data_IF_164287245687
#
_entry.id   IF_164287245687
#
_cell.length_a   1.000
_cell.length_b   1.000
_cell.length_c   1.000
_cell.angle_alpha   90.00
_cell.angle_beta   90.00
_cell.angle_gamma   90.00
#
_symmetry.space_group_name_H-M   'P 1'
#
loop_
_entity.id
_entity.type
_entity.pdbx_description
1 polymer ?
#
# COMPACT_ATOMS: atom_id res chain seq x y z
N UNK A 1 -22.23 -5.08 -11.84
CA UNK A 1 -21.75 -4.47 -10.78
C UNK A 1 -20.63 -3.50 -10.82
N UNK A 2 -20.84 -1.90 -11.63
CA UNK A 2 -19.58 -1.21 -12.05
C UNK A 2 -18.76 -0.77 -10.60
N UNK A 3 -17.34 -1.62 -11.15
CA UNK A 3 -16.07 -1.26 -10.75
C UNK A 3 -15.88 0.34 -10.50
N UNK A 4 -15.46 0.39 -9.47
CA UNK A 4 -14.60 2.10 -9.12
C UNK A 4 -13.11 2.00 -8.44
N UNK A 5 -12.54 1.99 -9.78
CA UNK A 5 -10.49 1.47 -9.09
C UNK A 5 -9.92 2.66 -8.71
N UNK A 6 -10.64 3.66 -8.91
CA UNK A 6 -9.98 5.16 -8.86
C UNK A 6 -10.33 5.26 -7.09
N UNK A 7 -9.84 4.84 -6.05
CA UNK A 7 -9.63 5.64 -4.82
C UNK A 7 -9.11 6.83 -4.44
N UNK A 8 -9.98 7.50 -3.70
CA UNK A 8 -9.37 8.98 -3.52
C UNK A 8 -9.10 9.41 -1.80
N UNK A 9 -8.29 9.54 -1.86
CA UNK A 9 -7.59 9.95 0.04
C UNK A 9 -7.45 11.45 0.16
N UNK A 10 -7.61 11.71 1.47
CA UNK A 10 -7.17 13.15 2.43
C UNK A 10 -5.75 13.15 2.81
N UNK A 11 -4.72 13.83 3.27
CA UNK A 11 -3.44 14.23 3.66
C UNK A 11 -3.66 13.37 5.08
N UNK A 12 -4.88 12.59 5.31
CA UNK A 12 -4.63 12.16 6.87
C UNK A 12 -4.66 10.06 6.27
N UNK A 13 -4.86 10.03 5.48
CA UNK A 13 -4.96 8.65 4.64
C UNK A 13 -6.45 8.25 4.65
N UNK A 14 -7.86 8.96 4.85
CA UNK A 14 -8.71 8.69 5.20
C UNK A 14 -9.68 8.33 3.40
N UNK A 15 -10.37 7.61 3.41
CA UNK A 15 -11.32 7.50 2.43
C UNK A 15 -12.15 8.09 2.08
N UNK A 16 -12.21 9.74 0.80
CA UNK A 16 -12.93 10.18 0.85
C UNK A 16 -13.56 10.46 -0.62
N UNK A 17 -13.57 9.43 -1.37
CA UNK A 17 -14.32 9.35 -2.65
C UNK A 17 -13.69 7.77 -3.26
N UNK A 18 -14.50 7.41 -4.08
CA UNK A 18 -14.13 6.66 -4.87
C UNK A 18 -14.94 6.79 -6.64
N UNK A 19 -14.37 6.55 -7.69
CA UNK A 19 -14.61 7.06 -8.79
C UNK A 19 -14.79 5.51 -9.84
N UNK A 20 -15.38 5.68 -10.91
CA UNK A 20 -15.46 4.47 -11.87
C UNK A 20 -14.13 4.68 -12.99
N UNK A 21 -14.06 6.50 -13.00
CA UNK A 21 -12.73 6.80 -14.17
C UNK A 21 -11.71 7.56 -13.33
N UNK A 22 -10.73 7.58 -13.64
CA UNK A 22 -9.56 8.74 -13.81
C UNK A 22 -9.92 10.17 -14.39
N UNK A 23 -10.23 10.45 -14.86
CA UNK A 23 -10.78 12.05 -15.49
C UNK A 23 -11.72 12.43 -14.52
N UNK A 24 -12.69 11.97 -14.04
CA UNK A 24 -13.38 12.10 -12.84
C UNK A 24 -13.05 12.65 -11.62
N UNK A 25 -12.07 11.39 -11.23
CA UNK A 25 -11.35 11.36 -9.98
C UNK A 25 -10.14 12.71 -10.26
N UNK A 26 -9.62 13.07 -10.84
CA UNK A 26 -8.91 13.83 -11.03
C UNK A 26 -9.39 15.30 -10.99
N UNK A 27 -10.45 15.43 -11.68
CA UNK A 27 -11.34 16.81 -11.45
C UNK A 27 -11.58 17.33 -10.21
N UNK A 28 -11.67 16.19 -9.72
CA UNK A 28 -12.87 16.04 -8.18
C UNK A 28 -11.23 16.57 -7.47
N UNK A 29 -9.93 15.58 -7.42
CA UNK A 29 -8.97 16.21 -6.53
C UNK A 29 -8.87 17.56 -6.39
N UNK A 30 -8.48 18.00 -7.89
CA UNK A 30 -7.98 19.70 -8.10
C UNK A 30 -9.00 20.44 -7.54
N UNK A 31 -10.52 20.46 -7.50
CA UNK A 31 -11.26 21.29 -6.70
C UNK A 31 -11.18 20.81 -5.37
N UNK A 32 -11.04 19.90 -4.71
CA UNK A 32 -10.80 19.59 -3.14
C UNK A 32 -9.67 20.08 -2.68
N UNK A 33 -8.66 20.13 -3.00
CA UNK A 33 -7.14 20.36 -2.81
C UNK A 33 -6.98 21.64 -2.79
N UNK A 34 -7.91 22.48 -3.43
CA UNK A 34 -7.92 23.77 -3.02
C UNK A 34 -9.04 24.66 -1.90
N UNK A 35 -8.84 23.47 -1.09
CA UNK A 35 -10.54 23.97 -0.60
C UNK A 35 -9.72 24.54 1.17
N UNK A 36 -9.49 25.90 1.65
CA UNK A 36 -9.40 25.73 3.01
C UNK A 36 -9.33 24.81 3.93
N UNK A 37 -10.09 24.21 4.22
CA UNK A 37 -10.01 22.77 4.98
C UNK A 37 -9.71 21.38 4.72
N UNK A 38 -9.28 20.90 3.30
CA UNK A 38 -8.70 19.91 2.85
C UNK A 38 -7.68 19.40 3.54
N UNK A 39 -7.77 18.42 4.02
CA UNK A 39 -6.10 17.67 4.62
C UNK A 39 -5.53 17.02 3.13
N UNK A 40 -4.54 18.04 3.47
CA UNK A 40 -3.38 18.10 1.85
C UNK A 40 -2.27 16.69 2.38
N UNK A 41 -2.24 15.95 1.24
CA UNK A 41 -2.33 16.20 0.28
C UNK A 41 -3.46 15.03 -0.56
N UNK A 42 -4.04 14.99 -1.26
CA UNK A 42 -5.04 14.78 -1.88
C UNK A 42 -5.22 13.48 -2.60
N UNK A 43 -4.94 12.15 -2.65
CA UNK A 43 -4.39 10.93 -3.39
C UNK A 43 -5.00 10.04 -4.22
N UNK A 44 -5.43 9.98 -5.20
CA UNK A 44 -5.79 9.62 -5.76
C UNK A 44 -4.91 8.07 -6.54
N UNK A 45 -5.76 6.90 -6.04
CA UNK A 45 -5.00 5.40 -6.10
C UNK A 45 -5.66 4.30 -7.00
N UNK A 46 -5.15 4.31 -8.09
CA UNK A 46 -5.40 3.20 -9.03
C UNK A 46 -4.44 1.79 -8.73
N UNK A 47 -5.19 0.67 -7.93
CA UNK A 47 -4.28 -0.09 -7.42
C UNK A 47 -3.92 -1.20 -8.71
N UNK A 48 -4.74 -1.24 -9.16
CA UNK A 48 -4.83 -2.23 -10.59
C UNK A 48 -3.44 -2.13 -11.62
N UNK A 49 -3.23 -0.86 -11.64
CA UNK A 49 -2.77 0.35 -12.57
C UNK A 49 -1.53 0.48 -11.99
N UNK A 50 -1.40 0.23 -10.67
CA UNK A 50 0.01 0.65 -9.37
C UNK A 50 0.49 1.83 -9.43
N UNK A 51 -0.54 2.91 -9.30
CA UNK A 51 -0.32 4.08 -9.41
C UNK A 51 -1.14 5.35 -8.38
N UNK A 52 -0.21 5.99 -8.18
CA UNK A 52 -0.49 7.33 -7.48
C UNK A 52 -0.74 8.42 -7.64
N UNK A 53 -1.46 9.23 -8.13
CA UNK A 53 -1.27 11.12 -8.21
C UNK A 53 -1.73 11.54 -6.70
N UNK A 54 -0.64 12.79 -6.38
CA UNK A 54 -0.54 13.85 -5.67
C UNK A 54 -1.21 14.67 -6.25
N UNK A 55 -2.49 15.66 -5.43
CA UNK A 55 -2.47 16.71 -5.87
C UNK A 55 -2.75 17.92 -4.85
N UNK A 56 -1.57 18.89 -4.90
CA UNK A 56 -1.62 19.90 -3.98
C UNK A 56 -1.27 20.67 -4.44
N UNK A 57 -1.46 22.15 -3.86
CA UNK A 57 -1.34 23.44 -4.07
C UNK A 57 -1.55 23.82 -6.05
N UNK A 58 -2.27 23.12 -6.26
CA UNK A 58 -2.71 23.21 -7.97
C UNK A 58 -1.64 22.43 -8.26
N UNK A 59 -0.63 21.51 -7.98
CA UNK A 59 0.69 20.45 -8.60
C UNK A 59 -0.03 19.32 -8.66
N UNK A 60 0.25 18.46 -9.94
CA UNK A 60 -0.65 17.35 -10.21
C UNK A 60 1.37 16.14 -10.24
N UNK A 61 1.12 15.27 -9.17
CA UNK A 61 2.43 14.47 -9.10
C UNK A 61 2.11 12.91 -9.76
N UNK A 62 2.51 12.40 -10.45
CA UNK A 62 2.39 10.75 -11.01
C UNK A 62 3.25 9.83 -10.17
N UNK A 63 3.01 9.33 -9.17
CA UNK A 63 3.75 7.94 -9.00
C UNK A 63 3.47 7.19 -9.17
N UNK A 64 4.24 5.79 -9.83
CA UNK A 64 3.88 4.43 -10.46
C UNK A 64 4.54 3.32 -9.73
N UNK A 65 4.38 2.44 -8.98
CA UNK A 65 4.93 1.46 -7.97
C UNK A 65 5.34 0.37 -8.80
N UNK A 66 6.66 0.65 -8.83
CA UNK A 66 7.39 -1.11 -9.31
C UNK A 66 7.39 -1.98 -8.36
N UNK A 67 7.47 -2.93 -9.43
CA UNK A 67 7.88 -3.84 -7.88
C UNK A 67 9.03 -3.89 -8.10
N UNK A 68 9.64 -3.93 -6.75
CA UNK A 68 11.13 -4.18 -7.03
C UNK A 68 10.75 -5.33 -6.10
N UNK A 69 10.84 -6.57 -6.79
CA UNK A 69 11.44 -8.26 -6.74
C UNK A 69 12.58 -8.48 -5.99
N UNK A 70 12.64 -8.44 -4.60
CA UNK A 70 13.27 -9.04 -4.04
C UNK A 70 13.25 -10.39 -3.73
N UNK A 71 14.50 -10.95 -4.42
CA UNK A 71 14.15 -12.61 -4.50
C UNK A 71 14.69 -13.36 -2.77
N UNK A 72 13.56 -13.98 -2.00
CA UNK A 72 13.90 -14.17 -1.23
C UNK A 72 12.92 -15.31 -1.15
N UNK A 73 14.11 -16.52 -0.10
CA UNK A 73 13.49 -17.69 -0.36
C UNK A 73 13.24 -17.95 1.09
N UNK A 74 11.32 -18.52 1.65
CA UNK A 74 11.12 -18.60 2.53
C UNK A 74 12.23 -19.79 3.60
N UNK A 75 12.99 -19.62 4.38
CA UNK A 75 13.35 -20.51 5.49
C UNK A 75 12.43 -21.32 6.20
N UNK A 76 12.05 -22.42 6.03
CA UNK A 76 11.06 -23.06 7.11
C UNK A 76 12.29 -23.53 8.40
N UNK A 77 12.32 -22.36 9.07
CA UNK A 77 13.12 -22.71 10.51
C UNK A 77 12.90 -23.75 11.34
N UNK A 78 13.46 -24.94 10.77
CA UNK A 78 13.19 -26.53 11.15
C UNK A 78 14.41 -26.10 12.47
N UNK A 79 13.74 -25.91 13.44
CA UNK A 79 14.31 -25.36 14.73
C UNK A 79 14.76 -27.47 15.31
N UNK A 80 16.22 -27.38 15.03
CA UNK A 80 16.86 -29.06 15.37
C UNK A 80 16.23 -29.53 16.73
N UNK A 81 15.40 -30.28 16.53
CA UNK A 81 15.15 -31.10 18.06
C UNK A 81 16.20 -31.76 18.46
N UNK A 82 16.86 -30.76 19.71
CA UNK A 82 18.15 -30.96 20.67
C UNK A 82 17.75 -32.16 21.01
N UNK A 83 17.72 -33.67 20.72
CA UNK A 83 17.68 -35.24 21.86
C UNK A 83 18.84 -35.00 22.50
N UNK A 84 18.88 -35.08 23.66
CA UNK A 84 19.11 -35.19 25.11
C UNK A 84 20.24 -36.58 25.03
N UNK A 85 21.57 -36.65 25.21
CA UNK A 85 22.26 -37.53 24.85
C UNK A 85 21.72 -38.51 25.98
N UNK A 86 21.13 -39.70 26.14
CA UNK A 86 21.25 -40.62 27.23
C UNK A 86 23.08 -41.25 27.67
N UNK A 87 23.14 -40.10 28.58
CA UNK A 87 24.61 -40.99 29.21
C UNK A 87 23.77 -42.59 29.98
N UNK A 88 24.40 -43.58 29.22
CA UNK A 88 24.21 -44.74 30.11
C UNK A 88 25.37 -45.09 30.98
N UNK A 89 24.87 -44.91 32.68
CA UNK A 89 25.61 -45.10 33.60
C UNK A 89 26.38 -46.85 33.34
N UNK A 90 27.27 -46.92 33.36
CA UNK A 90 27.76 -48.44 33.50
C UNK A 90 27.87 -48.92 35.08
N UNK A 91 26.97 -49.89 35.37
CA UNK A 91 27.63 -50.01 36.93
C UNK A 91 28.50 -50.71 36.94
N UNK A 92 29.48 -50.47 38.15
CA UNK A 92 30.53 -51.36 39.09
C UNK A 92 30.18 -51.87 40.37
#
# INVERSE_FOLDING_TARGET
MTTRPYLVFDGDGELVGSFPDWETAHIWAHRRSVEPRTSRPVQIEDRAGRRTWTVEGGNCRLTVWRRRVEYGYCVEERHPRVVPLRTHAWAS
#
